data_IF_482438472755
#
_entry.id   IF_482438472755
#
_cell.length_a   1.000
_cell.length_b   1.000
_cell.length_c   1.000
_cell.angle_alpha   90.00
_cell.angle_beta   90.00
_cell.angle_gamma   90.00
#
_symmetry.space_group_name_H-M   'P 1'
#
loop_
_entity.id
_entity.type
_entity.pdbx_description
1 polymer ?
#
# COMPACT_ATOMS: atom_id res chain seq x y z
N UNK A 1 -9.45 -7.48 18.58
CA UNK A 1 -8.12 -7.98 20.02
C UNK A 1 -7.51 -8.44 18.84
N UNK A 2 -5.81 -8.66 19.98
CA UNK A 2 -5.24 -8.78 18.63
C UNK A 2 -3.75 -9.86 19.44
N UNK A 3 -3.28 -10.61 19.17
CA UNK A 3 -2.13 -11.05 19.58
C UNK A 3 -0.96 -11.57 19.02
N UNK A 4 0.11 -10.83 18.90
CA UNK A 4 1.63 -11.59 18.27
C UNK A 4 2.01 -12.64 19.26
N UNK A 5 2.49 -13.68 18.25
CA UNK A 5 3.14 -14.92 19.16
C UNK A 5 3.94 -15.29 18.14
N UNK A 6 5.20 -15.47 19.03
CA UNK A 6 6.62 -15.64 18.32
C UNK A 6 7.29 -17.27 18.72
N UNK A 7 7.73 -18.10 17.68
CA UNK A 7 7.73 -19.29 17.49
C UNK A 7 9.35 -19.72 17.62
N UNK A 8 10.04 -20.69 18.30
CA UNK A 8 11.38 -20.81 17.89
C UNK A 8 11.19 -22.27 17.51
N UNK A 9 12.33 -21.99 15.96
CA UNK A 9 12.65 -22.30 14.98
C UNK A 9 11.45 -23.42 13.93
N UNK A 10 11.62 -23.34 13.03
CA UNK A 10 10.78 -24.48 11.79
C UNK A 10 9.83 -24.00 11.18
N UNK A 11 10.00 -23.61 9.81
CA UNK A 11 8.76 -23.29 8.89
C UNK A 11 7.59 -23.65 8.83
N UNK A 12 6.51 -22.76 9.07
CA UNK A 12 5.19 -22.69 9.49
C UNK A 12 4.43 -22.87 8.15
N UNK A 13 4.60 -22.54 7.27
CA UNK A 13 3.77 -22.46 5.95
C UNK A 13 3.63 -23.81 5.17
N UNK A 14 4.68 -24.79 5.55
CA UNK A 14 4.05 -26.09 4.67
C UNK A 14 3.10 -26.52 5.75
N UNK A 15 3.70 -26.87 7.63
CA UNK A 15 3.13 -27.52 8.63
C UNK A 15 1.55 -27.05 8.56
N UNK A 16 0.89 -25.89 8.71
CA UNK A 16 -0.46 -25.52 8.85
C UNK A 16 -1.19 -26.15 7.80
N UNK A 17 -0.61 -26.24 6.22
CA UNK A 17 -1.37 -27.03 5.54
C UNK A 17 -1.24 -28.92 5.21
N UNK A 18 -0.04 -29.14 5.55
CA UNK A 18 0.35 -30.80 6.09
C UNK A 18 0.49 -31.23 6.88
N UNK A 19 0.36 -30.99 7.83
CA UNK A 19 0.36 -31.65 9.28
C UNK A 19 0.21 -31.07 10.84
N UNK A 20 -0.83 -30.06 10.77
CA UNK A 20 -1.03 -29.69 12.10
C UNK A 20 -2.58 -29.97 12.71
N UNK A 21 -2.92 -30.49 13.74
CA UNK A 21 -3.95 -31.06 14.46
C UNK A 21 -4.65 -29.82 14.66
N UNK A 22 -4.34 -28.63 13.89
CA UNK A 22 -5.52 -27.00 13.69
C UNK A 22 -5.81 -28.10 12.67
N UNK A 23 -7.22 -28.16 12.89
CA UNK A 23 -8.32 -29.20 11.45
C UNK A 23 -8.40 -28.54 10.41
N UNK A 24 -7.90 -29.14 9.23
CA UNK A 24 -8.28 -28.06 8.38
C UNK A 24 -9.77 -27.72 7.87
N UNK A 25 -10.44 -28.33 8.20
CA UNK A 25 -11.87 -28.09 8.60
C UNK A 25 -12.28 -27.16 9.45
N UNK A 26 -11.08 -26.34 10.21
CA UNK A 26 -11.82 -24.94 10.67
C UNK A 26 -10.87 -23.86 10.55
N UNK A 27 -10.20 -23.88 9.35
CA UNK A 27 -9.39 -23.00 8.92
C UNK A 27 -9.19 -22.90 7.27
N UNK A 28 -9.54 -21.78 6.70
CA UNK A 28 -9.43 -21.75 5.15
C UNK A 28 -8.28 -20.89 4.95
N UNK A 29 -6.98 -21.19 4.26
CA UNK A 29 -6.37 -20.35 3.54
C UNK A 29 -7.08 -19.36 2.49
N UNK A 30 -6.75 -18.03 2.76
CA UNK A 30 -7.12 -16.83 1.41
C UNK A 30 -6.45 -17.44 0.27
N UNK A 31 -7.11 -17.24 -0.56
CA UNK A 31 -7.00 -17.67 -2.00
C UNK A 31 -5.82 -15.95 -2.54
N UNK A 32 -5.99 -14.85 -1.87
CA UNK A 32 -5.52 -13.60 -2.16
C UNK A 32 -3.80 -13.48 -1.38
N UNK A 33 -3.84 -14.03 -0.66
CA UNK A 33 -2.38 -13.94 0.07
C UNK A 33 -2.26 -15.38 1.00
N UNK A 34 -1.38 -16.44 0.73
CA UNK A 34 -1.58 -17.31 1.21
C UNK A 34 -0.91 -17.33 2.81
N UNK A 35 -0.85 -16.87 3.43
CA UNK A 35 0.01 -16.37 4.68
C UNK A 35 -1.28 -15.93 5.77
N UNK A 36 -2.54 -15.77 4.62
CA UNK A 36 -3.72 -15.30 5.91
C UNK A 36 -4.55 -17.22 6.31
N UNK A 37 -4.92 -16.45 6.93
CA UNK A 37 -5.10 -18.47 7.94
C UNK A 37 -6.72 -17.90 8.10
N UNK A 38 -8.38 -18.16 8.14
CA UNK A 38 -9.14 -17.60 8.10
C UNK A 38 -10.20 -18.50 8.84
N UNK A 39 -10.84 -18.47 10.15
CA UNK A 39 -11.46 -19.52 10.53
C UNK A 39 -13.01 -18.46 10.75
N UNK A 40 -13.61 -19.50 10.68
CA UNK A 40 -15.36 -19.08 10.28
C UNK A 40 -16.21 -20.11 10.81
N UNK A 41 -16.83 -19.69 12.36
CA UNK A 41 -17.83 -20.70 12.99
C UNK A 41 -19.32 -20.24 13.01
N UNK A 42 -20.29 -20.40 12.59
CA UNK A 42 -21.54 -19.37 12.78
C UNK A 42 -21.25 -17.46 12.67
N UNK A 43 -21.17 -16.64 13.65
CA UNK A 43 -20.68 -15.76 13.53
C UNK A 43 -19.46 -14.96 13.85
N UNK A 44 -18.61 -16.20 14.21
CA UNK A 44 -17.07 -16.03 14.56
C UNK A 44 -16.62 -15.88 13.32
N UNK A 45 -15.72 -14.91 13.56
CA UNK A 45 -14.39 -14.61 12.06
C UNK A 45 -13.19 -14.68 12.92
N UNK A 46 -12.15 -15.47 12.65
CA UNK A 46 -10.78 -15.17 13.64
C UNK A 46 -9.48 -15.61 12.08
N UNK A 47 -8.74 -14.26 12.39
CA UNK A 47 -7.84 -14.17 11.62
C UNK A 47 -6.68 -14.70 11.91
N UNK A 48 -5.41 -15.70 11.52
CA UNK A 48 -4.51 -15.65 11.54
C UNK A 48 -3.48 -15.44 10.62
N UNK A 49 -2.84 -14.36 10.84
CA UNK A 49 -1.51 -14.23 9.86
C UNK A 49 0.00 -14.50 10.04
N UNK A 50 0.64 -15.16 8.94
CA UNK A 50 1.55 -16.22 9.20
C UNK A 50 2.81 -15.00 8.25
N UNK A 51 3.89 -14.94 8.97
CA UNK A 51 4.87 -13.77 8.73
C UNK A 51 6.42 -14.53 9.31
N UNK A 52 7.15 -15.56 8.28
CA UNK A 52 8.39 -16.68 9.07
C UNK A 52 8.08 -17.02 10.15
N UNK A 53 8.22 -16.51 11.34
CA UNK A 53 8.46 -16.93 12.79
C UNK A 53 7.56 -16.42 13.94
N UNK A 54 6.66 -15.12 12.84
CA UNK A 54 5.41 -14.52 14.18
C UNK A 54 4.50 -15.03 13.24
N UNK A 55 3.44 -14.83 14.16
CA UNK A 55 2.00 -15.42 13.98
C UNK A 55 1.86 -14.14 14.67
N UNK A 56 0.10 -12.98 13.99
CA UNK A 56 -0.76 -12.36 14.53
C UNK A 56 -1.94 -12.88 14.32
N UNK A 57 -2.95 -13.23 15.65
CA UNK A 57 -3.95 -13.76 16.05
C UNK A 57 -4.88 -12.76 16.07
N UNK A 58 -6.02 -12.57 14.93
CA UNK A 58 -7.21 -11.44 15.07
C UNK A 58 -8.52 -11.97 15.28
N UNK A 59 -8.99 -11.82 16.67
CA UNK A 59 -10.04 -12.07 16.55
C UNK A 59 -11.25 -11.36 16.87
N UNK A 60 -12.51 -11.09 17.44
CA UNK A 60 -13.60 -10.36 18.32
C UNK A 60 -13.52 -10.39 19.77
N UNK A 61 -13.31 -11.43 20.24
CA UNK A 61 -13.26 -11.83 21.25
C UNK A 61 -12.09 -12.50 21.96
N UNK A 62 -11.30 -12.55 23.33
CA UNK A 62 -10.33 -13.08 24.09
C UNK A 62 -10.31 -14.38 24.01
N UNK A 63 -11.25 -14.84 24.26
CA UNK A 63 -11.83 -16.54 24.72
C UNK A 63 -11.76 -17.08 22.99
N UNK A 64 -11.86 -16.89 21.68
CA UNK A 64 -11.37 -17.27 20.44
C UNK A 64 -10.09 -16.85 20.18
N UNK A 65 -9.36 -16.02 20.29
CA UNK A 65 -7.94 -15.60 20.92
C UNK A 65 -7.40 -16.62 21.52
N UNK A 66 -7.92 -17.42 22.77
CA UNK A 66 -7.52 -18.20 23.68
C UNK A 66 -7.66 -19.61 23.21
N UNK A 67 -8.20 -19.83 22.52
CA UNK A 67 -8.45 -21.10 22.06
C UNK A 67 -7.95 -21.50 20.85
N UNK A 68 -7.18 -20.44 19.83
CA UNK A 68 -6.66 -20.42 18.56
C UNK A 68 -5.48 -20.99 19.62
N UNK A 69 -4.58 -20.02 20.65
CA UNK A 69 -3.75 -20.28 21.19
C UNK A 69 -3.66 -21.32 21.66
N UNK A 70 -4.06 -21.95 22.37
CA UNK A 70 -4.19 -23.27 23.01
C UNK A 70 -3.89 -24.77 22.28
N UNK A 71 -4.81 -24.02 20.69
CA UNK A 71 -4.36 -25.68 19.46
C UNK A 71 -3.25 -24.64 19.26
N UNK A 72 -2.38 -23.91 19.02
CA UNK A 72 -1.15 -23.44 18.48
C UNK A 72 0.06 -24.18 19.41
N UNK A 73 -0.50 -24.19 20.93
CA UNK A 73 0.42 -24.85 21.70
C UNK A 73 0.42 -26.47 21.79
N UNK A 74 -0.45 -27.23 21.59
CA UNK A 74 -0.88 -28.33 21.18
C UNK A 74 0.86 -28.72 20.01
N UNK A 75 0.78 -28.27 19.18
CA UNK A 75 1.74 -28.52 17.86
C UNK A 75 2.83 -27.74 18.17
N UNK A 76 3.18 -26.55 18.20
CA UNK A 76 4.17 -25.34 18.62
C UNK A 76 4.65 -24.79 19.97
N UNK A 77 6.20 -25.09 20.39
CA UNK A 77 6.64 -23.97 21.06
C UNK A 77 6.72 -22.93 20.89
N UNK A 78 5.09 -22.02 21.46
CA UNK A 78 5.13 -20.74 20.93
C UNK A 78 5.77 -19.87 22.30
N UNK A 79 5.84 -18.55 22.07
CA UNK A 79 6.09 -17.61 22.98
C UNK A 79 4.64 -16.32 22.88
N UNK A 80 4.31 -16.14 24.05
CA UNK A 80 3.58 -15.05 23.66
C UNK A 80 4.37 -13.51 23.88
N UNK A 81 3.64 -12.77 23.26
CA UNK A 81 3.94 -11.32 23.35
C UNK A 81 3.50 -10.15 23.34
N UNK A 82 1.80 -11.01 23.84
CA UNK A 82 0.62 -9.58 24.65
C UNK A 82 0.19 -9.11 23.24
N UNK A 83 -0.05 -7.76 24.18
CA UNK A 83 -0.93 -6.81 22.77
C UNK A 83 0.29 -6.45 21.62
N UNK A 84 -0.31 -6.85 20.43
CA UNK A 84 0.47 -6.12 19.18
C UNK A 84 0.38 -4.42 18.90
N UNK A 85 1.83 -4.57 19.64
CA UNK A 85 2.17 -2.84 19.87
C UNK A 85 3.67 -2.80 18.17
N UNK A 86 4.18 -3.93 18.03
CA UNK A 86 5.05 -3.79 17.23
C UNK A 86 4.59 -5.15 15.96
N UNK A 87 4.75 -4.59 14.55
CA UNK A 87 4.77 -5.85 13.57
C UNK A 87 5.47 -4.95 12.43
N UNK A 88 6.95 -6.23 12.55
CA UNK A 88 7.64 -5.80 11.16
C UNK A 88 8.40 -4.86 10.97
N UNK A 89 8.90 -4.14 12.84
CA UNK A 89 8.90 -2.69 12.73
C UNK A 89 8.42 -1.73 13.05
N UNK A 90 6.79 -1.92 12.61
CA UNK A 90 5.58 -1.01 12.49
C UNK A 90 5.47 -0.76 13.46
N UNK A 91 5.04 0.41 14.24
CA UNK A 91 4.70 0.90 15.66
C UNK A 91 2.90 0.41 14.95
N UNK A 92 2.45 0.31 16.31
CA UNK A 92 0.81 0.02 16.14
C UNK A 92 0.42 0.60 17.71
N UNK A 93 -0.31 1.73 17.25
CA UNK A 93 -0.79 2.28 18.70
C UNK A 93 -2.53 2.41 18.57
N UNK A 94 -2.81 1.74 19.46
CA UNK A 94 -4.74 2.15 19.53
C UNK A 94 -4.83 2.99 20.17
N UNK A 95 -5.81 3.81 20.19
CA UNK A 95 -6.91 4.67 21.04
C UNK A 95 -7.89 4.88 20.48
N UNK A 96 -8.85 4.49 21.75
CA UNK A 96 -10.13 4.33 21.57
C UNK A 96 -10.27 3.15 19.89
N UNK A 97 -11.63 3.91 19.31
CA UNK A 97 -12.02 3.14 17.83
C UNK A 97 -10.86 3.48 17.08
N UNK A 98 -9.68 3.86 16.90
CA UNK A 98 -8.73 4.08 15.52
C UNK A 98 -7.04 3.17 16.13
N UNK A 99 -6.60 3.25 15.14
CA UNK A 99 -5.55 2.06 15.14
C UNK A 99 -4.49 3.42 14.54
N UNK A 100 -3.17 3.67 14.72
CA UNK A 100 -2.80 4.72 13.71
C UNK A 100 -1.21 3.82 14.07
N UNK A 101 -0.34 3.40 12.62
CA UNK A 101 0.37 2.88 12.31
C UNK A 101 2.07 3.86 11.93
N UNK A 102 2.65 3.96 12.33
CA UNK A 102 4.28 4.47 12.23
C UNK A 102 5.10 3.86 12.43
N UNK A 103 6.24 4.41 12.10
CA UNK A 103 7.97 3.86 12.25
C UNK A 103 8.87 4.94 12.97
N UNK A 104 8.17 5.73 13.56
CA UNK A 104 8.86 6.95 14.76
C UNK A 104 10.23 6.47 14.75
N UNK A 105 10.87 5.33 15.40
CA UNK A 105 12.04 5.23 15.99
C UNK A 105 12.89 4.71 15.15
N UNK A 106 12.28 4.32 13.82
CA UNK A 106 13.16 3.54 12.41
C UNK A 106 13.42 4.94 11.98
N UNK A 107 12.61 6.18 11.59
CA UNK A 107 13.20 7.53 11.11
C UNK A 107 13.84 7.88 11.71
N UNK A 108 13.74 7.98 13.84
CA UNK A 108 15.01 8.59 14.21
C UNK A 108 16.39 8.18 13.89
N UNK A 109 16.19 6.54 14.50
CA UNK A 109 17.62 5.97 13.77
C UNK A 109 18.45 5.87 12.81
N UNK A 110 17.11 6.60 11.28
CA UNK A 110 18.02 7.08 10.28
C UNK A 110 18.07 8.40 10.17
N UNK A 111 18.03 9.36 11.11
CA UNK A 111 18.20 10.58 11.01
C UNK A 111 19.37 10.88 11.60
N UNK A 112 19.87 9.63 12.51
CA UNK A 112 20.92 9.42 13.15
C UNK A 112 22.47 9.39 12.36
N UNK A 113 21.79 7.74 12.15
CA UNK A 113 22.70 6.98 11.24
C UNK A 113 23.36 8.42 9.94
N UNK A 114 22.23 8.63 9.11
CA UNK A 114 22.36 9.66 8.10
C UNK A 114 23.08 10.91 8.31
N UNK A 115 22.81 11.59 9.23
CA UNK A 115 23.80 12.92 10.12
C UNK A 115 22.50 14.16 9.92
N UNK A 116 21.28 13.75 9.91
CA UNK A 116 20.36 14.44 9.12
C UNK A 116 19.25 14.92 10.29
N UNK A 117 19.92 14.53 11.55
CA UNK A 117 18.78 14.89 13.26
C UNK A 117 19.24 16.41 13.62
N UNK A 118 20.32 16.60 12.79
CA UNK A 118 20.78 18.45 13.64
C UNK A 118 20.42 19.40 11.96
N UNK A 119 19.60 18.45 11.17
CA UNK A 119 19.41 19.63 9.66
C UNK A 119 18.04 20.43 10.30
N UNK A 120 18.26 21.62 9.49
CA UNK A 120 16.84 22.55 9.90
C UNK A 120 15.62 22.24 9.28
N UNK A 121 14.40 21.82 9.89
CA UNK A 121 13.47 21.35 9.33
C UNK A 121 13.03 21.62 7.91
N UNK A 122 11.99 20.53 7.17
CA UNK A 122 11.55 20.98 6.15
C UNK A 122 9.85 19.82 5.86
N UNK A 123 9.20 20.79 5.30
CA UNK A 123 7.71 20.69 5.16
C UNK A 123 7.07 20.18 4.03
N UNK A 124 7.77 19.55 3.11
CA UNK A 124 8.41 18.74 1.64
C UNK A 124 9.16 18.17 1.26
N UNK A 125 8.91 17.16 0.69
CA UNK A 125 10.09 16.34 0.69
C UNK A 125 10.49 17.15 -0.58
N UNK A 126 10.41 18.03 -1.32
CA UNK A 126 11.13 18.60 -2.29
C UNK A 126 10.66 19.97 -2.60
N UNK A 127 11.32 20.99 -3.77
CA UNK A 127 10.61 22.00 -4.76
C UNK A 127 10.03 21.66 -4.90
N UNK A 128 8.66 22.06 -5.52
CA UNK A 128 7.97 21.88 -6.29
C UNK A 128 8.52 21.98 -8.57
N UNK A 129 9.61 22.53 -8.40
CA UNK A 129 10.24 22.98 -9.55
C UNK A 129 11.58 22.00 -9.54
N UNK A 130 11.51 20.88 -8.52
CA UNK A 130 13.18 20.59 -8.15
C UNK A 130 13.19 19.22 -9.38
N UNK A 131 13.58 19.13 -10.18
CA UNK A 131 13.60 18.43 -11.65
C UNK A 131 14.90 17.15 -11.02
N UNK A 132 13.79 15.75 -10.85
CA UNK A 132 14.61 14.78 -10.68
C UNK A 132 15.45 14.61 -11.58
N UNK A 133 16.82 14.28 -11.64
CA UNK A 133 17.86 13.87 -12.42
C UNK A 133 18.64 12.68 -12.06
N UNK A 134 18.69 11.89 -12.71
CA UNK A 134 19.89 10.53 -12.15
C UNK A 134 21.35 11.30 -12.08
N UNK A 135 22.07 11.24 -10.67
CA UNK A 135 23.17 12.27 -10.14
C UNK A 135 24.08 10.77 -11.00
N UNK A 136 25.34 11.90 -11.67
CA UNK A 136 26.48 11.36 -12.42
C UNK A 136 27.01 10.60 -11.17
N UNK A 137 27.76 9.81 -11.71
CA UNK A 137 28.40 8.46 -10.81
C UNK A 137 29.66 8.97 -10.05
N UNK A 138 29.79 10.25 -10.88
CA UNK A 138 31.46 10.75 -10.52
C UNK A 138 30.78 12.25 -8.97
N UNK A 139 29.14 11.76 -8.73
CA UNK A 139 28.87 12.96 -7.99
C UNK A 139 29.41 12.25 -6.92
N UNK A 140 30.25 13.17 -5.65
CA UNK A 140 31.11 12.50 -4.57
C UNK A 140 30.00 12.11 -3.49
N UNK A 141 28.65 12.55 -3.47
CA UNK A 141 27.93 11.75 -2.39
C UNK A 141 27.38 10.25 -3.20
N UNK A 142 27.30 10.09 -4.27
CA UNK A 142 26.69 8.46 -4.79
C UNK A 142 28.25 7.49 -4.29
N UNK A 143 29.29 7.73 -4.36
CA UNK A 143 30.52 7.10 -4.28
C UNK A 143 30.76 7.15 -2.82
N UNK A 144 30.75 8.23 -1.56
CA UNK A 144 30.95 7.48 -0.37
C UNK A 144 29.89 7.69 0.50
N UNK A 145 29.01 8.41 0.24
CA UNK A 145 27.24 7.91 1.05
C UNK A 145 26.82 6.42 0.69
N UNK A 146 26.46 5.69 1.62
CA UNK A 146 25.48 4.33 1.14
C UNK A 146 24.28 4.77 0.88
N UNK A 147 24.37 5.42 -0.32
CA UNK A 147 22.61 5.55 -1.08
C UNK A 147 22.00 4.63 -1.06
N UNK A 148 22.33 3.43 -1.67
CA UNK A 148 21.65 1.71 -1.86
C UNK A 148 21.05 1.66 -0.32
N UNK A 149 21.52 1.21 0.27
CA UNK A 149 21.70 1.49 1.87
C UNK A 149 19.82 2.51 2.15
N UNK A 150 20.41 3.73 1.77
CA UNK A 150 19.15 4.83 2.43
C UNK A 150 17.44 4.62 1.82
N UNK A 151 18.16 4.43 0.39
CA UNK A 151 16.94 4.17 -0.63
C UNK A 151 16.48 2.89 -0.38
N UNK A 152 16.97 1.79 0.19
CA UNK A 152 16.01 0.82 0.50
C UNK A 152 15.37 0.58 1.89
N UNK A 153 16.10 1.56 3.02
CA UNK A 153 15.58 2.34 4.12
C UNK A 153 14.56 3.11 4.27
N UNK A 154 14.54 4.09 3.19
CA UNK A 154 13.64 5.02 2.67
C UNK A 154 12.20 4.35 1.59
N UNK A 155 12.80 3.55 0.50
CA UNK A 155 11.63 2.67 0.04
C UNK A 155 10.85 1.66 1.69
N UNK A 156 11.48 1.13 2.47
CA UNK A 156 10.66 0.39 3.37
C UNK A 156 9.55 1.19 4.19
N UNK A 157 9.97 2.41 4.63
CA UNK A 157 9.14 3.83 5.20
C UNK A 157 7.96 4.17 4.26
N UNK A 158 8.28 3.99 3.15
CA UNK A 158 7.45 4.22 1.60
C UNK A 158 6.39 3.78 1.37
N UNK A 159 6.55 1.92 1.38
CA UNK A 159 5.28 0.78 1.24
C UNK A 159 5.06 0.33 2.78
N UNK A 160 5.05 0.78 3.83
CA UNK A 160 4.28 0.23 5.08
C UNK A 160 3.89 1.59 5.75
N UNK A 161 4.31 2.48 5.79
CA UNK A 161 3.46 3.53 6.71
C UNK A 161 3.85 5.14 6.48
N UNK A 162 4.84 5.56 5.03
CA UNK A 162 4.88 6.93 4.96
C UNK A 162 4.53 6.85 3.17
N UNK A 163 3.21 6.86 2.98
CA UNK A 163 2.67 6.81 1.37
C UNK A 163 3.29 8.20 0.68
N UNK A 164 3.36 9.06 1.87
CA UNK A 164 3.72 10.70 1.50
C UNK A 164 4.80 10.74 0.96
N UNK A 165 6.01 9.82 1.09
CA UNK A 165 7.04 9.50 0.65
C UNK A 165 7.69 8.95 -0.85
N UNK A 166 6.47 8.39 -1.36
CA UNK A 166 6.53 7.07 -2.32
C UNK A 166 7.22 7.68 -3.56
N UNK A 167 6.87 8.57 -3.97
CA UNK A 167 7.55 9.29 -4.75
C UNK A 167 8.64 10.10 -5.36
N UNK A 168 8.99 11.25 -4.25
CA UNK A 168 10.29 11.57 -3.48
C UNK A 168 10.76 11.39 -2.02
N UNK A 169 11.68 10.58 -1.76
CA UNK A 169 12.62 9.86 -1.15
C UNK A 169 13.02 10.92 -0.20
N UNK A 170 12.68 11.52 0.68
CA UNK A 170 14.20 12.99 1.24
C UNK A 170 13.68 12.15 2.78
N UNK A 171 14.80 12.08 3.21
CA UNK A 171 14.84 11.52 4.62
C UNK A 171 14.49 12.90 5.87
N UNK A 172 15.31 13.97 5.16
CA UNK A 172 14.88 15.35 6.04
C UNK A 172 13.78 15.49 6.59
N UNK A 173 12.66 15.35 5.90
CA UNK A 173 11.44 15.63 5.73
C UNK A 173 10.90 14.40 6.80
N UNK A 174 11.36 13.37 6.34
CA UNK A 174 11.05 12.36 7.69
C UNK A 174 11.28 12.79 8.47
N UNK A 175 12.53 13.27 8.98
CA UNK A 175 12.74 13.47 10.37
C UNK A 175 11.79 14.54 10.72
N UNK A 176 11.58 15.68 10.04
CA UNK A 176 11.10 16.59 10.48
C UNK A 176 9.46 15.98 10.66
N UNK A 177 8.79 14.75 10.18
CA UNK A 177 7.26 14.74 10.23
C UNK A 177 7.77 12.94 10.97
N UNK A 178 8.34 13.03 11.72
CA UNK A 178 8.99 11.50 12.57
C UNK A 178 7.30 11.05 13.48
N UNK A 179 6.85 11.92 13.72
CA UNK A 179 5.55 11.49 14.50
C UNK A 179 4.63 11.18 13.52
N UNK A 180 4.36 11.32 12.34
CA UNK A 180 3.34 11.40 10.98
C UNK A 180 3.37 9.91 11.30
N UNK A 181 1.80 9.24 11.24
CA UNK A 181 1.44 8.08 10.86
C UNK A 181 0.35 8.15 10.36
N UNK A 182 0.09 6.70 9.59
CA UNK A 182 -1.53 6.34 8.78
C UNK A 182 -2.49 5.90 10.02
N UNK A 183 -3.50 6.65 10.34
CA UNK A 183 -4.42 6.72 11.04
C UNK A 183 -5.85 5.85 10.48
N UNK A 184 -6.52 4.84 10.83
CA UNK A 184 -7.65 3.71 10.67
C UNK A 184 -8.73 4.33 12.00
N UNK A 185 -9.62 4.64 11.51
CA UNK A 185 -10.74 5.33 12.63
C UNK A 185 -11.80 4.85 12.57
N UNK A 186 -11.89 4.40 11.21
CA UNK A 186 -13.53 3.73 10.83
C UNK A 186 -14.55 4.93 10.90
N UNK A 187 -14.22 6.20 10.82
CA UNK A 187 -14.96 7.66 11.09
C UNK A 187 -15.67 7.15 9.68
N UNK A 188 -15.37 7.44 8.25
CA UNK A 188 -15.89 6.87 6.78
C UNK A 188 -16.40 5.81 6.84
N UNK A 189 -17.45 5.95 6.53
CA UNK A 189 -18.14 4.52 6.41
C UNK A 189 -18.00 4.43 5.05
N UNK A 190 -17.31 3.62 4.51
CA UNK A 190 -17.38 3.40 3.13
C UNK A 190 -16.42 2.13 2.45
N UNK A 191 -16.93 1.92 0.97
CA UNK A 191 -16.47 0.77 0.08
C UNK A 191 -15.14 1.25 -0.10
N UNK A 192 -14.24 -0.05 -0.93
CA UNK A 192 -13.64 0.26 -1.38
C UNK A 192 -13.09 1.37 -2.76
N UNK A 193 -12.30 1.87 -2.66
CA UNK A 193 -11.99 3.19 -3.79
C UNK A 193 -10.82 3.69 -4.33
N UNK A 194 -10.49 3.70 -5.26
CA UNK A 194 -9.05 3.59 -5.98
C UNK A 194 -8.85 5.15 -6.52
N UNK A 195 -8.03 5.39 -6.67
CA UNK A 195 -7.47 6.88 -7.58
C UNK A 195 -6.48 6.46 -8.11
N UNK A 196 -5.98 6.66 -9.53
CA UNK A 196 -4.72 6.32 -10.98
C UNK A 196 -4.81 7.77 -11.23
N UNK A 197 -3.67 7.74 -11.55
CA UNK A 197 -2.65 9.50 -12.62
C UNK A 197 -1.21 8.70 -12.46
N UNK A 198 -0.91 9.35 -14.25
CA UNK A 198 0.24 8.93 -14.46
C UNK A 198 1.10 10.69 -14.74
N UNK A 199 1.69 10.63 -14.32
CA UNK A 199 3.00 11.68 -14.85
C UNK A 199 4.00 11.54 -16.62
N UNK A 200 2.90 11.80 -17.43
CA UNK A 200 3.35 11.52 -18.69
C UNK A 200 4.97 12.00 -19.18
N UNK A 201 6.39 11.16 -19.13
CA UNK A 201 7.27 11.44 -19.57
C UNK A 201 7.98 12.44 -18.71
N UNK A 202 7.75 12.09 -17.62
CA UNK A 202 8.07 12.59 -15.98
C UNK A 202 9.70 12.69 -16.14
N UNK A 203 10.02 11.38 -15.95
CA UNK A 203 11.64 10.96 -15.96
C UNK A 203 12.19 11.89 -17.56
N UNK A 204 13.29 12.69 -16.70
CA UNK A 204 14.15 13.27 -18.06
C UNK A 204 15.04 12.52 -18.66
N UNK A 205 15.64 11.59 -17.98
CA UNK A 205 16.19 10.74 -18.67
C UNK A 205 16.28 9.87 -19.76
N UNK A 206 15.18 9.01 -19.25
CA UNK A 206 14.56 8.03 -20.19
C UNK A 206 13.34 8.41 -20.89
N UNK A 207 12.09 9.58 -20.55
CA UNK A 207 10.81 10.22 -21.20
C UNK A 207 9.98 9.29 -20.50
N UNK A 208 10.20 8.08 -19.98
CA UNK A 208 9.26 6.71 -19.04
C UNK A 208 8.35 8.57 -18.48
N UNK A 209 6.94 7.79 -18.41
CA UNK A 209 6.48 8.30 -17.28
C UNK A 209 6.18 7.53 -15.43
N UNK A 210 5.53 8.22 -14.92
CA UNK A 210 5.64 7.93 -13.28
C UNK A 210 4.25 7.10 -13.26
N UNK A 211 3.73 5.56 -13.37
CA UNK A 211 2.31 5.61 -12.63
C UNK A 211 2.13 5.95 -11.23
N UNK A 212 1.18 6.01 -10.45
CA UNK A 212 1.06 6.44 -9.46
C UNK A 212 -0.88 5.99 -8.98
N UNK A 213 -1.11 5.00 -7.64
CA UNK A 213 -2.27 5.00 -7.55
C UNK A 213 -2.87 5.13 -6.21
N UNK A 214 -3.63 5.04 -5.66
CA UNK A 214 -3.78 4.87 -3.93
C UNK A 214 -5.33 4.31 -4.07
N UNK A 215 -5.44 3.29 -2.98
CA UNK A 215 -6.73 3.08 -2.72
C UNK A 215 -7.08 3.22 -1.33
N UNK A 216 -8.25 3.07 -0.99
CA UNK A 216 -9.03 3.82 0.44
C UNK A 216 -9.71 2.62 0.86
N UNK A 217 -9.93 2.29 2.04
CA UNK A 217 -10.98 1.32 2.72
C UNK A 217 -11.65 2.45 3.92
N UNK A 218 -12.87 2.58 4.01
CA UNK A 218 -13.40 3.35 5.09
C UNK A 218 -12.46 4.49 5.22
N UNK A 219 -11.97 5.05 4.04
CA UNK A 219 -11.67 6.46 4.00
C UNK A 219 -10.29 6.96 4.43
N UNK A 220 -9.33 5.49 4.54
CA UNK A 220 -7.81 5.29 5.29
C UNK A 220 -7.54 4.97 4.24
N UNK A 221 -6.24 5.55 3.48
CA UNK A 221 -5.36 4.83 3.11
C UNK A 221 -4.73 3.16 3.08
N UNK A 222 -4.94 2.32 2.60
CA UNK A 222 -4.87 0.77 2.62
C UNK A 222 -3.92 0.36 1.29
N UNK A 223 -3.58 0.26 0.05
CA UNK A 223 -2.59 0.12 -0.65
C UNK A 223 -2.44 1.39 -2.03
N UNK A 224 -1.27 1.70 -2.10
CA UNK A 224 -0.51 2.62 -3.02
C UNK A 224 0.24 2.31 -4.06
N UNK A 225 0.98 2.92 -4.60
CA UNK A 225 1.75 2.38 -5.40
C UNK A 225 2.62 4.03 -6.10
N UNK A 226 3.89 4.30 -6.17
CA UNK A 226 4.36 5.48 -7.33
C UNK A 226 5.40 3.88 -7.82
N UNK A 227 5.49 4.54 -8.95
CA UNK A 227 6.43 3.31 -10.35
C UNK A 227 6.53 4.00 -11.79
N UNK A 228 7.74 4.29 -12.27
CA UNK A 228 8.04 4.32 -13.32
C UNK A 228 7.82 3.84 -14.13
N UNK A 229 6.70 4.14 -15.26
CA UNK A 229 6.85 3.22 -16.17
C UNK A 229 7.94 2.20 -17.13
N UNK A 230 7.66 0.72 -17.45
CA UNK A 230 8.86 -0.13 -18.10
C UNK A 230 9.01 0.72 -19.13
N UNK A 231 7.94 0.95 -20.39
CA UNK A 231 8.08 1.64 -21.92
C UNK A 231 7.95 2.63 -21.99
N UNK A 232 7.90 3.69 -22.76
CA UNK A 232 7.72 5.41 -23.16
C UNK A 232 6.58 4.81 -23.75
N UNK A 233 5.72 6.01 -22.90
CA UNK A 233 4.23 6.14 -23.45
C UNK A 233 4.24 6.96 -24.51
N UNK A 234 3.52 6.80 -26.08
CA UNK A 234 3.91 7.77 -26.91
C UNK A 234 2.58 9.16 -26.85
N UNK A 235 1.71 9.41 -25.43
CA UNK A 235 0.65 9.88 -25.36
C UNK A 235 0.39 10.25 -23.95
N UNK A 236 -0.32 11.34 -23.63
CA UNK A 236 -0.85 11.21 -21.77
C UNK A 236 -2.09 9.98 -21.73
N UNK A 237 -2.24 9.68 -22.93
CA UNK A 237 -3.90 8.99 -22.43
C UNK A 237 -3.05 7.83 -22.35
N UNK A 238 -2.25 7.59 -22.93
CA UNK A 238 -1.46 6.12 -22.83
C UNK A 238 -0.72 5.86 -21.81
N UNK A 239 -0.33 6.64 -21.03
CA UNK A 239 0.68 6.89 -19.55
C UNK A 239 -0.52 6.95 -18.78
N UNK A 240 -1.53 7.44 -18.47
CA UNK A 240 -2.90 7.09 -17.73
C UNK A 240 -3.33 5.87 -17.90
N UNK A 241 -3.80 5.20 -19.21
CA UNK A 241 -3.81 3.74 -19.32
C UNK A 241 -3.35 2.98 -18.82
N UNK A 242 -1.85 3.22 -18.97
CA UNK A 242 -0.83 1.84 -18.06
C UNK A 242 -1.07 2.30 -16.74
N UNK A 243 -0.96 3.58 -16.69
CA UNK A 243 -1.55 3.32 -14.65
C UNK A 243 -2.87 3.09 -14.24
N UNK A 244 -3.86 3.18 -15.10
CA UNK A 244 -4.96 2.41 -14.43
C UNK A 244 -5.14 1.29 -15.29
N UNK A 245 -4.39 0.30 -15.78
CA UNK A 245 -3.87 -0.51 -16.00
C UNK A 245 -3.70 -1.51 -14.30
N UNK A 246 -2.43 -1.26 -14.21
CA UNK A 246 -1.58 -1.41 -12.69
C UNK A 246 -2.68 -1.46 -11.49
N UNK A 247 -3.84 0.15 -11.49
CA UNK A 247 -4.63 0.20 -10.43
C UNK A 247 -5.63 -0.71 -10.12
N UNK A 248 -6.20 -1.29 -11.44
CA UNK A 248 -7.34 -2.49 -11.80
C UNK A 248 -6.56 -3.95 -11.14
N UNK A 249 -5.66 -4.27 -11.04
CA UNK A 249 -5.04 -5.44 -10.93
C UNK A 249 -4.82 -5.25 -9.12
N UNK A 250 -4.39 -4.35 -9.06
CA UNK A 250 -4.11 -4.18 -7.71
C UNK A 250 -6.00 -3.95 -7.04
N UNK A 251 -6.65 -3.56 -7.66
CA UNK A 251 -8.37 -3.64 -7.40
C UNK A 251 -8.68 -5.02 -7.16
N UNK A 252 -8.91 -5.74 -8.29
CA UNK A 252 -8.92 -7.17 -7.92
C UNK A 252 -8.55 -7.84 -7.13
N UNK A 253 -6.87 -7.77 -6.68
CA UNK A 253 -6.39 -8.03 -5.51
C UNK A 253 -6.67 -8.23 -4.12
N UNK A 254 -6.89 -6.59 -3.90
CA UNK A 254 -7.81 -6.01 -2.75
C UNK A 254 -8.95 -6.77 -2.42
N UNK A 255 -10.10 -6.54 -3.61
CA UNK A 255 -11.46 -7.34 -3.76
C UNK A 255 -11.69 -8.80 -3.24
N UNK A 256 -10.57 -9.99 -4.02
CA UNK A 256 -10.43 -11.05 -3.54
C UNK A 256 -10.42 -10.93 -2.04
N UNK A 257 -8.66 -10.49 -1.43
CA UNK A 257 -8.39 -10.52 -0.30
C UNK A 257 -9.65 -10.06 0.85
N UNK A 258 -10.36 -8.80 0.65
CA UNK A 258 -11.30 -8.54 1.42
C UNK A 258 -12.79 -9.47 1.34
N UNK A 259 -13.01 -10.16 0.22
CA UNK A 259 -13.79 -11.08 0.36
C UNK A 259 -13.71 -12.37 0.81
N UNK A 260 -11.82 -12.52 0.90
CA UNK A 260 -11.66 -13.37 1.87
C UNK A 260 -11.59 -13.29 3.63
N UNK A 261 -11.59 -12.12 3.91
CA UNK A 261 -11.57 -11.40 4.77
C UNK A 261 -13.23 -11.63 5.13
N UNK A 262 -13.98 -11.95 4.39
CA UNK A 262 -15.65 -11.89 5.01
C UNK A 262 -16.10 -10.60 4.58
N UNK A 263 -15.08 -9.79 3.67
CA UNK A 263 -16.01 -8.33 3.15
C UNK A 263 -16.51 -8.35 1.77
N UNK A 264 -17.80 -8.84 1.89
CA UNK A 264 -18.36 -8.69 0.38
C UNK A 264 -18.63 -7.51 -0.50
N UNK A 265 -17.65 -7.18 -0.99
CA UNK A 265 -18.15 -5.91 -1.79
C UNK A 265 -19.12 -5.78 -2.93
N UNK A 266 -19.84 -4.83 -2.30
CA UNK A 266 -21.44 -4.48 -2.90
C UNK A 266 -21.41 -4.36 -4.15
N UNK A 267 -20.86 -4.88 -5.13
CA UNK A 267 -21.08 -3.75 -6.54
C UNK A 267 -19.43 -3.81 -7.29
N UNK A 268 -19.41 -2.75 -8.07
CA UNK A 268 -18.06 -1.94 -8.71
C UNK A 268 -16.96 -1.35 -7.91
N UNK A 269 -15.93 -1.72 -7.55
CA UNK A 269 -15.03 -0.20 -7.38
C UNK A 269 -14.52 0.56 -8.18
N UNK A 270 -15.03 1.82 -7.91
CA UNK A 270 -14.55 3.01 -8.22
C UNK A 270 -13.37 3.11 -8.23
N UNK A 271 -12.92 3.64 -9.51
CA UNK A 271 -11.57 4.42 -10.03
C UNK A 271 -11.52 5.40 -10.14
N UNK A 272 -11.48 6.14 -9.66
CA UNK A 272 -11.22 7.64 -10.16
C UNK A 272 -10.22 8.13 -11.20
N UNK A 273 -10.24 9.25 -12.07
CA UNK A 273 -9.27 9.23 -12.84
C UNK A 273 -9.77 10.95 -13.72
N UNK A 274 -8.85 11.47 -14.10
CA UNK A 274 -9.23 12.91 -14.51
C UNK A 274 -8.93 12.86 -16.32
N UNK A 275 -8.82 12.19 -16.85
CA UNK A 275 -8.21 11.93 -17.75
C UNK A 275 -10.02 11.50 -19.10
N UNK A 276 -10.46 11.88 -19.43
CA UNK A 276 -11.51 11.56 -20.31
C UNK A 276 -11.52 10.58 -21.66
N UNK A 277 -10.03 10.70 -22.21
CA UNK A 277 -9.47 10.06 -23.12
C UNK A 277 -9.39 8.49 -22.45
N UNK A 278 -8.65 8.63 -21.44
CA UNK A 278 -8.26 7.21 -21.05
C UNK A 278 -9.48 6.63 -20.44
N UNK A 279 -10.67 6.98 -19.94
CA UNK A 279 -11.85 6.54 -19.46
C UNK A 279 -12.92 6.16 -20.71
N UNK A 280 -12.96 6.96 -21.56
CA UNK A 280 -13.56 7.04 -23.03
C UNK A 280 -12.64 5.56 -24.09
N UNK A 281 -11.49 5.70 -23.33
CA UNK A 281 -11.10 4.54 -24.30
C UNK A 281 -11.08 3.17 -23.12
N UNK A 282 -11.00 3.17 -21.99
CA UNK A 282 -11.32 1.94 -21.71
C UNK A 282 -12.97 0.99 -21.57
N UNK A 283 -14.06 2.54 -21.86
CA UNK A 283 -15.63 2.16 -22.04
C UNK A 283 -15.65 1.56 -23.06
N UNK A 284 -14.94 1.64 -24.51
CA UNK A 284 -15.57 1.72 -26.19
C UNK A 284 -14.62 0.75 -26.93
N UNK A 285 -15.23 -0.20 -27.42
CA UNK A 285 -14.59 -0.95 -28.44
C UNK A 285 -14.21 -0.48 -29.70
N UNK A 286 -14.40 1.01 -30.19
CA UNK A 286 -14.36 1.46 -31.60
C UNK A 286 -12.17 2.30 -31.46
N UNK A 287 -11.99 2.07 -30.37
CA UNK A 287 -10.83 3.08 -30.16
C UNK A 287 -9.89 2.30 -30.43
N UNK A 288 -9.32 0.62 -31.04
CA UNK A 288 -8.33 0.19 -30.78
C UNK A 288 -7.44 0.41 -31.98
N UNK A 289 -7.60 1.09 -33.05
CA UNK A 289 -7.19 1.42 -34.04
C UNK A 289 -5.52 1.80 -34.65
N UNK A 290 -5.24 2.43 -33.28
CA UNK A 290 -4.21 3.20 -32.68
C UNK A 290 -3.22 2.60 -31.74
N UNK A 291 -4.07 1.91 -30.90
CA UNK A 291 -2.91 1.48 -29.62
C UNK A 291 -2.58 -0.21 -30.01
N UNK A 292 -2.24 -0.79 -30.55
CA UNK A 292 -1.69 -2.15 -30.92
C UNK A 292 -0.53 -2.37 -29.78
N UNK A 293 0.31 -1.71 -29.25
CA UNK A 293 1.02 -2.30 -28.24
C UNK A 293 1.23 -2.16 -26.87
N UNK A 294 -0.56 -2.02 -26.37
CA UNK A 294 -0.95 -2.08 -25.45
C UNK A 294 -2.59 -3.09 -25.50
N UNK A 295 -2.61 -3.75 -26.47
CA UNK A 295 -3.63 -4.36 -26.81
C UNK A 295 -4.32 -5.36 -25.30
N UNK A 296 -3.54 -6.15 -25.30
CA UNK A 296 -3.83 -6.63 -24.00
C UNK A 296 -4.09 -6.26 -22.87
N UNK A 297 -3.97 -5.27 -22.12
CA UNK A 297 -3.92 -4.54 -21.40
C UNK A 297 -5.44 -3.50 -21.85
N UNK A 298 -5.52 -3.48 -23.03
CA UNK A 298 -6.81 -2.62 -23.47
C UNK A 298 -8.14 -3.69 -23.12
N UNK A 299 -8.12 -5.40 -23.80
CA UNK A 299 -8.88 -6.51 -23.30
C UNK A 299 -8.89 -6.43 -22.29
N UNK A 300 -7.87 -6.49 -21.29
CA UNK A 300 -8.70 -6.56 -20.51
C UNK A 300 -8.81 -5.35 -18.91
N UNK A 301 -8.41 -4.35 -19.63
CA UNK A 301 -9.34 -3.44 -18.41
C UNK A 301 -10.88 -2.91 -19.27
N UNK A 302 -11.27 -3.41 -20.42
CA UNK A 302 -12.79 -3.45 -20.51
C UNK A 302 -13.21 -4.36 -20.01
N UNK A 303 -12.76 -5.85 -20.33
CA UNK A 303 -13.85 -6.75 -19.59
C UNK A 303 -13.88 -6.56 -17.86
N UNK A 304 -12.49 -5.82 -17.18
CA UNK A 304 -13.24 -5.77 -15.66
C UNK A 304 -13.91 -4.44 -15.66
N UNK A 305 -14.60 -3.57 -16.61
CA UNK A 305 -15.39 -2.35 -16.67
C UNK A 305 -16.73 -3.58 -16.95
N UNK A 306 -16.79 -3.73 -17.57
CA UNK A 306 -18.02 -4.58 -18.67
C UNK A 306 -18.48 -5.66 -17.69
N UNK A 307 -17.99 -6.55 -17.17
CA UNK A 307 -17.99 -7.25 -15.87
C UNK A 307 -18.58 -6.25 -14.83
N UNK A 308 -18.37 -5.45 -14.64
CA UNK A 308 -18.30 -4.48 -13.20
C UNK A 308 -17.92 -5.28 -12.15
N UNK A 309 -16.68 -5.36 -12.46
CA UNK A 309 -15.48 -5.79 -11.42
C UNK A 309 -15.13 -4.17 -10.59
N UNK A 310 -14.88 -3.12 -12.06
CA UNK A 310 -14.60 -2.12 -11.10
C UNK A 310 -15.31 -0.83 -12.32
N UNK A 311 -15.46 0.08 -11.66
CA UNK A 311 -16.08 0.98 -13.30
C UNK A 311 -15.43 2.42 -12.66
N UNK A 312 -15.23 3.41 -13.75
CA UNK A 312 -14.88 4.29 -13.87
C UNK A 312 -15.14 5.79 -13.89
N UNK A 313 -14.95 6.42 -12.91
CA UNK A 313 -15.77 7.56 -12.68
C UNK A 313 -14.35 8.95 -13.19
N UNK A 314 -14.86 10.16 -13.63
CA UNK A 314 -13.98 11.48 -13.94
C UNK A 314 -14.19 12.21 -12.65
N UNK A 315 -12.79 12.16 -12.29
CA UNK A 315 -12.34 13.26 -10.88
C UNK A 315 -11.28 14.73 -11.32
N UNK A 316 -11.46 15.93 -11.55
CA UNK A 316 -11.11 17.08 -11.49
C UNK A 316 -9.88 17.17 -10.90
N UNK A 317 -8.71 17.46 -11.62
CA UNK A 317 -6.75 17.15 -11.31
C UNK A 317 -6.57 17.55 -9.96
N UNK A 318 -7.59 19.05 -9.30
CA UNK A 318 -6.95 19.51 -8.41
C UNK A 318 -8.02 18.71 -7.07
N UNK A 319 -8.41 17.58 -7.61
CA UNK A 319 -9.05 16.64 -6.95
C UNK A 319 -8.42 15.19 -6.37
N UNK A 320 -7.76 14.81 -7.54
CA UNK A 320 -6.80 13.93 -7.52
C UNK A 320 -5.83 13.68 -6.60
N UNK A 321 -6.31 12.88 -5.71
CA UNK A 321 -5.05 12.60 -4.70
C UNK A 321 -3.96 11.47 -5.01
N UNK A 322 -4.06 11.07 -6.30
CA UNK A 322 -3.31 9.91 -6.99
C UNK A 322 -2.03 10.97 -7.64
N UNK A 323 -2.37 12.32 -7.24
CA UNK A 323 -1.44 13.69 -8.22
C UNK A 323 0.19 13.53 -7.24
N UNK A 324 0.40 12.95 -6.13
CA UNK A 324 1.42 13.17 -4.63
C UNK A 324 1.90 11.85 -4.96
N UNK A 325 1.71 10.86 -5.55
CA UNK A 325 2.46 9.71 -6.24
C UNK A 325 3.56 9.69 -7.61
N UNK A 326 3.36 10.48 -8.70
CA UNK A 326 3.53 10.65 -9.51
C UNK A 326 4.15 12.37 -10.10
N UNK A 327 4.26 13.19 -8.88
CA UNK A 327 4.87 14.46 -9.13
C UNK A 327 5.33 14.99 -8.02
N UNK A 328 6.41 15.63 -7.88
CA UNK A 328 6.55 16.58 -6.27
C UNK A 328 5.35 18.07 -6.43
N UNK A 329 4.60 18.27 -4.96
CA UNK A 329 3.35 19.00 -5.32
C UNK A 329 4.26 20.29 -3.96
N UNK A 330 3.37 21.10 -4.38
CA UNK A 330 4.10 22.62 -3.57
C UNK A 330 2.75 22.43 -2.08
N UNK A 331 4.01 23.72 -1.15
CA UNK A 331 3.56 22.88 0.07
C UNK A 331 2.10 22.80 0.52
N UNK A 332 0.95 23.81 -0.15
CA UNK A 332 -0.61 23.39 0.00
C UNK A 332 -0.82 22.41 -0.20
N UNK A 333 -0.58 21.56 -1.54
CA UNK A 333 -1.40 20.73 -2.19
C UNK A 333 -0.64 19.63 -1.09
N UNK A 334 0.43 19.35 -0.94
CA UNK A 334 1.15 18.37 -0.28
C UNK A 334 0.79 18.31 1.41
N UNK A 335 0.19 19.32 1.96
CA UNK A 335 -0.27 19.35 2.64
C UNK A 335 -1.78 18.30 2.84
N UNK A 336 -2.59 19.08 1.78
CA UNK A 336 -3.94 18.54 1.41
C UNK A 336 -3.95 16.73 0.90
N UNK A 337 -2.70 16.13 0.53
CA UNK A 337 -2.58 15.10 0.07
C UNK A 337 -2.09 14.31 1.28
N UNK A 338 -1.04 14.94 2.03
CA UNK A 338 -1.19 14.08 3.20
C UNK A 338 -2.41 13.87 4.05
N UNK A 339 -3.17 14.75 4.31
CA UNK A 339 -4.53 14.90 4.87
C UNK A 339 -5.34 13.75 4.34
N UNK A 340 -5.62 13.81 3.04
CA UNK A 340 -6.34 12.68 2.26
C UNK A 340 -6.05 11.48 2.56
N UNK A 341 -4.43 11.43 2.73
CA UNK A 341 -4.43 10.01 3.08
C UNK A 341 -4.65 9.56 4.48
N UNK A 342 -4.99 10.17 5.48
CA UNK A 342 -5.29 10.19 6.69
C UNK A 342 -4.98 10.02 7.12
N UNK A 343 -3.18 10.60 6.92
CA UNK A 343 -1.97 10.86 8.00
C UNK A 343 -2.08 11.82 9.01
N UNK A 344 -1.57 11.57 10.20
CA UNK A 344 -1.57 12.84 10.97
C UNK A 344 -0.39 12.32 12.03
N UNK A 345 0.20 13.52 12.60
CA UNK A 345 0.78 13.27 14.01
C UNK A 345 0.18 12.50 15.41
#
# INVERSE_FOLDING_TARGET
MFAPVARKGDHLGESLSSRSNITPEEFSRSDADPCIYIRRSGSKCSIVIVYVDDLMIFSRTKDDIAEIKEALRSEFSIKELGDLKYCLGIEIHRKREMIVMNQRAYIKRLAEKFGVDKCKDVYTPADSSAKLMKPSEDEYFVAKYPYRELVGALMYLATSTRPDIAYARVLKYLKTTQDVGLVFNGGIKGELVGYADANWAGDLDTRRSTTGYVFFLNGSAISWKSKRQPTVATSSTEAEYMALYNAIQEAVWLRQLLKDLGYENKGATTIYQDNQGCIALAKNPAYHTRTKHIDIKFHFLREKVESKTVELEYKPTDEMIADGFTKVLARNKHNTFVNGLCMKN
#
